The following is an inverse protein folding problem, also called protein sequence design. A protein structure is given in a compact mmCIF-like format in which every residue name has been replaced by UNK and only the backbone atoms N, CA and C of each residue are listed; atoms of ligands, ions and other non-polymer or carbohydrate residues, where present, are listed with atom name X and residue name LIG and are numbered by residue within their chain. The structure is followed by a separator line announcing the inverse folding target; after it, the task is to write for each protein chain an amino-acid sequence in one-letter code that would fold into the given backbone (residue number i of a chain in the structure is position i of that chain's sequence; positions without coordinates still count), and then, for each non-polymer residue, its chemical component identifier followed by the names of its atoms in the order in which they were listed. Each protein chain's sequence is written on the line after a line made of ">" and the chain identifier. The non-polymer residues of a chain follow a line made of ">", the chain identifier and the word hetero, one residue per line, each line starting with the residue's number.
data_IF_144496392198
#
_entry.id   IF_144496392198
#
_cell.length_a   1.000
_cell.length_b   1.000
_cell.length_c   1.000
_cell.angle_alpha   90.00
_cell.angle_beta   90.00
_cell.angle_gamma   90.00
#
_symmetry.space_group_name_H-M   'P 1'
#
loop_
_entity.id
_entity.type
_entity.pdbx_description
1 polymer ?
#
# COMPACT_ATOMS: atom_id res chain seq x y z
N UNK A 1 3.74 -4.47 -7.97
CA UNK A 1 5.34 -5.07 -7.62
C UNK A 1 5.06 -5.97 -7.18
N UNK A 2 5.93 -7.18 -7.73
CA UNK A 2 5.99 -8.79 -7.05
C UNK A 2 7.16 -8.81 -6.09
N UNK A 3 7.05 -9.81 -5.41
CA UNK A 3 8.52 -9.59 -4.51
C UNK A 3 8.57 -10.98 -3.81
N UNK A 4 9.93 -11.77 -3.91
CA UNK A 4 10.23 -13.18 -3.20
C UNK A 4 10.32 -13.28 -1.70
N UNK A 5 9.32 -14.26 -1.78
CA UNK A 5 9.35 -14.78 0.31
C UNK A 5 9.22 -16.21 0.17
N UNK A 6 10.39 -16.12 0.74
CA UNK A 6 10.92 -17.63 0.70
C UNK A 6 10.39 -18.18 2.53
N UNK A 7 10.02 -19.67 2.93
CA UNK A 7 10.32 -20.04 4.21
C UNK A 7 11.35 -20.68 4.16
N UNK A 8 12.63 -20.64 5.00
CA UNK A 8 13.64 -21.49 5.35
C UNK A 8 13.29 -22.50 6.53
N UNK A 9 11.91 -22.56 7.23
CA UNK A 9 11.90 -23.26 8.17
C UNK A 9 10.37 -22.91 9.36
N UNK A 10 10.00 -23.81 10.21
CA UNK A 10 9.29 -23.49 11.20
C UNK A 10 9.77 -22.29 12.05
N UNK A 11 8.25 -21.17 11.80
CA UNK A 11 8.36 -19.67 12.35
C UNK A 11 9.99 -18.94 11.55
N UNK A 12 10.26 -19.62 10.74
CA UNK A 12 11.74 -18.39 9.71
C UNK A 12 11.45 -18.29 8.00
N UNK A 13 11.72 -17.27 8.11
CA UNK A 13 11.76 -17.12 6.52
C UNK A 13 12.73 -15.90 6.25
N UNK A 14 12.97 -15.76 4.53
CA UNK A 14 13.38 -14.58 4.30
C UNK A 14 12.28 -13.69 3.00
N UNK A 15 12.01 -12.31 3.05
CA UNK A 15 11.37 -11.41 2.40
C UNK A 15 12.60 -10.61 1.66
N UNK A 16 12.22 -10.61 0.19
CA UNK A 16 13.15 -9.68 -0.82
C UNK A 16 12.73 -8.27 -0.29
N UNK A 17 13.89 -7.68 -0.25
CA UNK A 17 13.95 -6.17 0.41
C UNK A 17 13.38 -5.19 -1.00
N UNK A 18 12.55 -4.35 -1.32
CA UNK A 18 12.49 -3.30 -2.40
C UNK A 18 12.67 -2.06 -1.77
N UNK A 19 14.00 -1.84 -3.22
CA UNK A 19 14.35 -0.48 -2.93
C UNK A 19 13.54 0.45 -2.85
N UNK A 20 13.99 1.66 -2.43
CA UNK A 20 13.37 2.97 -2.57
C UNK A 20 11.91 2.75 -2.52
N UNK A 21 11.51 2.37 -2.06
CA UNK A 21 9.77 2.34 -1.36
C UNK A 21 9.52 2.29 0.41
N UNK A 22 8.77 3.34 0.05
CA UNK A 22 8.29 3.48 1.76
C UNK A 22 6.84 2.92 1.85
N UNK A 23 6.45 2.63 3.15
CA UNK A 23 5.11 2.77 3.51
C UNK A 23 4.04 3.89 3.86
N UNK A 24 2.53 4.31 3.38
CA UNK A 24 1.83 5.23 2.81
C UNK A 24 1.46 5.64 4.55
N UNK A 25 1.86 5.02 5.42
CA UNK A 25 1.85 5.60 6.83
C UNK A 25 3.08 6.54 7.09
N UNK A 26 4.14 6.26 7.07
CA UNK A 26 5.37 6.30 7.05
C UNK A 26 5.63 7.90 5.59
N UNK A 27 4.90 7.98 4.68
CA UNK A 27 4.86 9.14 3.65
C UNK A 27 3.72 10.30 4.45
N UNK A 28 2.59 9.46 5.14
CA UNK A 28 1.46 10.59 5.19
C UNK A 28 1.80 11.36 6.46
N UNK A 29 2.67 10.44 7.60
CA UNK A 29 2.73 11.14 9.03
C UNK A 29 3.90 12.38 8.47
N UNK A 30 4.71 12.28 7.74
CA UNK A 30 5.62 13.47 7.22
C UNK A 30 4.77 14.63 7.17
N UNK A 31 3.67 15.33 6.81
CA UNK A 31 2.62 15.51 6.44
C UNK A 31 1.64 15.90 8.06
N UNK A 32 2.26 15.60 9.46
CA UNK A 32 1.63 15.58 10.58
C UNK A 32 1.00 14.17 11.20
N UNK A 33 0.83 14.63 12.46
CA UNK A 33 0.15 13.57 12.82
C UNK A 33 -1.29 13.27 12.30
N UNK A 34 -1.92 14.05 11.29
CA UNK A 34 -3.34 13.44 10.67
C UNK A 34 -3.19 13.84 9.42
N UNK A 35 -1.79 13.59 8.81
CA UNK A 35 -1.62 13.52 7.42
C UNK A 35 -2.20 12.48 6.72
N UNK A 36 -3.10 11.55 7.01
CA UNK A 36 -3.71 9.94 6.54
C UNK A 36 -5.38 10.89 6.25
N UNK A 37 -5.05 12.25 6.53
CA UNK A 37 -6.71 12.71 6.42
C UNK A 37 -6.25 13.76 5.47
N UNK A 38 -4.88 14.09 5.20
CA UNK A 38 -5.01 15.15 3.71
C UNK A 38 -5.18 14.05 2.86
N UNK A 39 -5.47 14.92 1.56
CA UNK A 39 -5.34 14.60 0.44
C UNK A 39 -4.21 14.52 -0.28
N UNK A 40 -3.19 15.59 -0.28
CA UNK A 40 -2.18 15.84 -0.96
C UNK A 40 -0.61 14.52 -0.74
N UNK A 41 -0.51 14.45 0.09
CA UNK A 41 0.50 13.41 0.91
C UNK A 41 1.29 12.76 0.07
N UNK A 42 0.54 11.84 -0.80
CA UNK A 42 1.16 10.45 -2.22
C UNK A 42 1.30 11.57 -3.02
N UNK A 43 0.88 12.22 -3.36
CA UNK A 43 0.80 13.53 -4.69
C UNK A 43 2.20 13.84 -4.20
N UNK A 44 2.38 15.04 -2.81
CA UNK A 44 3.63 15.80 -2.86
C UNK A 44 5.00 14.95 -3.21
N UNK A 45 4.72 13.45 -2.22
CA UNK A 45 5.76 12.59 -2.44
C UNK A 45 6.08 12.05 -3.44
N UNK A 46 5.10 11.81 -4.51
CA UNK A 46 5.71 11.51 -6.18
C UNK A 46 6.29 12.53 -6.55
N UNK A 47 5.66 13.62 -6.41
CA UNK A 47 6.28 15.01 -7.22
C UNK A 47 8.04 15.42 -6.09
N UNK A 48 7.78 14.74 -4.96
CA UNK A 48 9.42 15.23 -4.66
C UNK A 48 10.55 14.22 -5.25
N UNK A 49 10.16 13.32 -5.84
CA UNK A 49 10.67 12.19 -6.03
C UNK A 49 10.71 12.15 -8.00
N UNK A 50 10.33 12.79 -8.39
CA UNK A 50 10.25 12.57 -9.74
C UNK A 50 9.61 14.59 -10.15
N UNK A 51 11.25 15.15 -10.13
CA UNK A 51 10.67 16.71 -10.24
C UNK A 51 10.32 17.61 -12.05
N UNK A 52 10.72 16.21 -12.44
CA UNK A 52 10.19 16.71 -14.31
C UNK A 52 8.86 16.10 -14.13
N UNK A 53 8.21 17.18 -15.15
CA UNK A 53 6.79 16.74 -15.25
C UNK A 53 6.37 15.36 -16.38
N UNK A 54 7.38 15.04 -17.08
CA UNK A 54 7.42 13.71 -17.76
C UNK A 54 7.90 12.53 -16.98
N UNK A 55 8.58 12.63 -16.05
CA UNK A 55 9.05 11.99 -15.07
C UNK A 55 7.47 11.86 -14.04
N UNK A 56 7.56 12.55 -13.45
CA UNK A 56 5.88 12.44 -12.40
C UNK A 56 4.59 12.03 -13.16
N UNK A 57 4.38 12.66 -14.50
CA UNK A 57 3.08 12.11 -15.20
C UNK A 57 3.51 10.53 -14.75
N UNK A 58 4.83 9.95 -15.40
CA UNK A 58 5.24 8.91 -15.91
C UNK A 58 4.89 7.75 -14.31
N UNK A 59 5.16 8.38 -13.29
CA UNK A 59 4.96 7.80 -11.96
C UNK A 59 3.35 7.81 -11.57
N UNK A 60 2.69 8.64 -11.47
CA UNK A 60 1.11 8.95 -11.54
C UNK A 60 0.67 7.50 -12.17
N UNK A 61 1.04 7.63 -14.06
CA UNK A 61 0.39 6.30 -14.39
C UNK A 61 0.84 5.14 -13.72
N UNK A 62 1.50 5.07 -13.47
CA UNK A 62 2.17 3.50 -12.32
C UNK A 62 1.61 3.90 -11.38
N UNK A 63 1.43 4.69 -10.50
CA UNK A 63 0.42 4.38 -9.09
C UNK A 63 -0.81 4.18 -9.79
N UNK A 64 -1.57 4.65 -10.70
CA UNK A 64 -2.74 4.47 -11.05
C UNK A 64 -3.21 3.00 -11.54
N UNK A 65 -2.46 1.91 -12.16
CA UNK A 65 -2.75 1.12 -12.76
C UNK A 65 -2.19 -0.05 -11.37
N UNK A 66 -1.14 0.11 -11.20
CA UNK A 66 -1.01 -0.77 -9.70
C UNK A 66 -2.00 -0.53 -8.44
N UNK A 67 -2.40 0.73 -8.23
CA UNK A 67 -3.55 0.46 -7.54
C UNK A 67 -4.71 0.03 -7.45
N UNK A 68 -5.15 0.27 -8.97
CA UNK A 68 -6.20 -0.42 -9.73
C UNK A 68 -5.71 -2.42 -9.42
N UNK A 69 -4.84 -2.48 -9.48
CA UNK A 69 -4.55 -3.91 -9.80
C UNK A 69 -4.44 -4.34 -8.12
N UNK A 70 -3.65 -3.43 -7.06
CA UNK A 70 -3.92 -3.73 -6.08
C UNK A 70 -5.50 -4.02 -5.08
N UNK A 71 -6.37 -2.91 -5.54
CA UNK A 71 -7.58 -3.18 -4.62
C UNK A 71 -8.04 -4.39 -5.69
N UNK A 72 -8.47 -3.99 -6.86
CA UNK A 72 -8.79 -6.39 -7.47
C UNK A 72 -8.72 -6.88 -6.68
N UNK A 73 -6.99 -7.17 -6.94
CA UNK A 73 -6.18 -8.02 -6.40
C UNK A 73 -7.04 -8.48 -4.68
N UNK A 74 -6.99 -7.97 -4.03
CA UNK A 74 -6.99 -7.93 -2.34
C UNK A 74 -8.46 -8.23 -2.09
N UNK A 75 -9.37 -7.50 -3.33
CA UNK A 75 -10.52 -7.97 -3.44
C UNK A 75 -11.14 -9.43 -3.45
N UNK A 76 -10.65 -9.94 -4.49
CA UNK A 76 -10.85 -10.97 -5.19
C UNK A 76 -10.20 -12.12 -4.62
N UNK A 77 -8.99 -12.03 -3.74
CA UNK A 77 -8.36 -13.06 -2.65
C UNK A 77 -9.26 -12.65 -1.27
N UNK A 78 -9.67 -12.23 -1.03
CA UNK A 78 -10.17 -11.65 0.50
C UNK A 78 -9.04 -11.59 1.39
N UNK A 79 -7.96 -10.96 0.99
CA UNK A 79 -6.67 -10.02 2.00
C UNK A 79 -7.32 -8.92 2.88
N UNK A 80 -6.94 -9.78 4.37
CA UNK A 80 -7.44 -9.02 5.22
C UNK A 80 -6.75 -7.95 5.95
N UNK A 81 -7.09 -7.29 6.94
CA UNK A 81 -5.86 -6.26 7.59
C UNK A 81 -5.37 -5.53 6.69
N UNK A 82 -5.81 -4.73 6.12
CA UNK A 82 -5.13 -3.45 5.34
C UNK A 82 -5.68 -2.56 5.68
N UNK A 83 -3.95 -1.90 6.05
CA UNK A 83 -4.09 -0.84 6.62
C UNK A 83 -2.86 -0.31 6.13
N UNK A 84 -2.35 1.61 5.96
CA UNK A 84 -1.37 1.99 5.44
C UNK A 84 -0.11 1.49 5.60
N UNK A 85 0.21 1.28 6.45
CA UNK A 85 1.45 1.05 6.87
C UNK A 85 1.86 -1.22 6.08
N UNK A 86 0.66 -1.76 6.03
CA UNK A 86 0.66 -2.78 4.54
C UNK A 86 0.91 -2.18 4.04
N UNK A 87 0.49 -1.24 3.03
CA UNK A 87 0.87 -0.67 1.56
C UNK A 87 2.14 0.27 1.48
N UNK A 88 2.56 -0.07 0.47
CA UNK A 88 4.19 0.44 -0.06
C UNK A 88 3.81 1.00 -1.07
N UNK A 89 4.64 2.25 -1.15
CA UNK A 89 4.63 3.20 -2.56
C UNK A 89 6.14 3.45 -3.22
N UNK A 90 6.66 2.85 -4.09
CA UNK A 90 8.01 2.83 -4.46
C UNK A 90 7.95 4.77 -5.23
N UNK A 91 9.38 5.05 -5.36
CA UNK A 91 9.37 6.50 -5.74
C UNK A 91 9.26 6.47 -7.40
N UNK A 92 8.99 5.52 -8.12
CA UNK A 92 8.83 5.18 -9.74
C UNK A 92 7.34 5.64 -9.71
N UNK A 93 6.20 4.94 -8.92
CA UNK A 93 4.77 5.31 -8.50
C UNK A 93 4.39 3.82 -8.06
N UNK A 94 4.91 3.04 -8.48
CA UNK A 94 4.68 1.83 -8.29
C UNK A 94 4.09 1.38 -6.45
N UNK A 95 2.69 1.69 -5.92
CA UNK A 95 2.27 0.86 -5.38
C UNK A 95 2.27 -0.23 -5.06
N UNK A 96 2.18 -1.43 -3.93
CA UNK A 96 1.94 -2.46 -3.64
C UNK A 96 1.66 -2.61 -2.30
N UNK A 97 1.49 -4.29 -2.14
CA UNK A 97 0.72 -4.59 -1.02
C UNK A 97 2.06 -5.72 -0.38
N UNK A 98 2.41 -5.65 1.22
CA UNK A 98 3.27 -6.19 1.82
C UNK A 98 2.05 -6.73 3.04
N UNK A 99 3.10 -7.84 4.01
CA UNK A 99 2.59 -8.60 5.06
C UNK A 99 1.34 -9.24 4.70
N UNK A 100 1.09 -10.61 3.74
CA UNK A 100 -0.13 -11.23 3.66
C UNK A 100 -0.24 -12.17 4.64
N UNK A 101 0.15 -12.01 6.13
CA UNK A 101 0.09 -13.18 6.81
C UNK A 101 -1.91 -13.33 7.59
N UNK A 102 -2.72 -12.53 7.08
CA UNK A 102 -3.74 -12.83 6.92
C UNK A 102 -4.57 -12.75 5.79
N UNK A 103 -5.35 -14.12 4.79
CA UNK A 103 -5.90 -14.10 4.44
C UNK A 103 -7.37 -15.25 4.51
N UNK A 104 -8.31 -15.00 3.12
CA UNK A 104 -8.94 -16.10 3.74
C UNK A 104 -10.42 -16.11 4.28
N UNK A 105 -10.60 -15.25 5.16
CA UNK A 105 -11.68 -14.99 6.00
C UNK A 105 -11.24 -14.97 7.39
N UNK A 106 -10.24 -15.18 7.30
CA UNK A 106 -9.68 -15.15 9.06
C UNK A 106 -9.43 -13.56 9.49
N UNK A 107 -10.47 -12.79 9.12
CA UNK A 107 -10.37 -11.29 9.33
C UNK A 107 -10.96 -11.26 10.98
N UNK A 108 -10.11 -10.11 11.53
CA UNK A 108 -9.95 -9.89 12.44
C UNK A 108 -11.60 -9.90 13.28
N UNK A 109 -11.91 -10.38 14.49
CA UNK A 109 -12.78 -10.56 15.14
C UNK A 109 -12.53 -9.50 15.91
N UNK A 110 -13.76 -8.59 16.67
CA UNK A 110 -13.65 -8.18 17.96
C UNK A 110 -15.06 -8.24 18.30
N UNK A 111 -15.13 -9.50 18.88
CA UNK A 111 -15.86 -10.44 19.27
C UNK A 111 -16.59 -11.04 18.39
N UNK A 112 -18.13 -10.89 18.26
CA UNK A 112 -18.60 -11.20 16.83
C UNK A 112 -18.65 -10.11 15.81
N UNK A 113 -18.22 -9.57 15.78
CA UNK A 113 -18.11 -8.47 14.66
C UNK A 113 -16.94 -8.73 14.18
N UNK A 114 -16.97 -8.83 12.52
CA UNK A 114 -15.89 -8.42 12.06
C UNK A 114 -15.60 -6.88 11.91
N UNK A 115 -14.27 -7.07 12.02
CA UNK A 115 -13.16 -5.58 11.80
C UNK A 115 -13.25 -5.52 10.43
N UNK A 116 -12.91 -6.08 9.28
CA UNK A 116 -12.66 -5.51 8.27
C UNK A 116 -14.11 -5.70 7.46
N UNK A 117 -14.40 -4.39 7.33
CA UNK A 117 -15.53 -4.00 7.07
C UNK A 117 -15.33 -3.42 5.49
N UNK A 118 -14.58 -2.58 5.22
CA UNK A 118 -14.17 -2.48 3.99
C UNK A 118 -13.12 -3.60 3.22
N UNK A 119 -13.92 -3.81 1.94
CA UNK A 119 -12.99 -4.93 1.54
C UNK A 119 -11.83 -5.00 0.49
N UNK A 120 -11.16 -3.84 0.34
CA UNK A 120 -10.00 -2.93 -0.01
C UNK A 120 -9.43 -1.50 0.78
N UNK A 121 -8.52 -1.46 0.52
CA UNK A 121 -8.43 -0.11 0.80
C UNK A 121 -8.13 0.93 -0.60
N UNK A 122 -8.37 1.86 -0.20
CA UNK A 122 -9.12 3.07 -1.35
C UNK A 122 -8.98 4.19 -0.70
N UNK A 123 -7.97 5.44 -0.31
CA UNK A 123 -8.41 6.65 0.33
C UNK A 123 -8.30 7.94 0.24
N UNK A 124 -8.51 9.19 0.91
CA UNK A 124 -8.77 10.06 -0.22
C UNK A 124 -7.37 10.96 -0.59
N UNK A 125 -6.26 10.51 -0.04
CA UNK A 125 -5.13 10.86 -1.01
C UNK A 125 -4.29 9.82 -2.13
N UNK A 126 -5.24 8.69 -2.03
CA UNK A 126 -4.86 7.91 -3.30
C UNK A 126 -6.29 8.26 -4.23
N UNK A 127 -7.18 8.74 -4.29
CA UNK A 127 -7.72 9.37 -4.81
C UNK A 127 -7.61 10.49 -5.56
N UNK A 128 -6.96 11.46 -4.62
CA UNK A 128 -6.24 12.87 -5.27
C UNK A 128 -5.32 12.73 -6.30
N UNK A 129 -4.27 11.58 -6.33
CA UNK A 129 -3.18 11.28 -7.05
C UNK A 129 -3.64 10.61 -8.42
#
# INVERSE_FOLDING_TARGET
>A
VIFRCFSTGRGRGMVEMIPNAETLRKIQVQHGVTGSFKDRPLADWLQKHNPKEDEYEKAVENFIYSCAGCCVATYVLGICDRHNDNIMLKTTGHMFHIDFGRFLGHAQMFGNIKRDRAPFVFTSDMAYV
#
